data_IF_254550136271
#
_entry.id   IF_254550136271
#
_cell.length_a   1.000
_cell.length_b   1.000
_cell.length_c   1.000
_cell.angle_alpha   90.00
_cell.angle_beta   90.00
_cell.angle_gamma   90.00
#
_symmetry.space_group_name_H-M   'P 1'
#
loop_
_entity.id
_entity.type
_entity.pdbx_description
1 polymer ?
#
# COMPACT_ATOMS: atom_id res chain seq x y z
N UNK A 1 0.38 -9.49 3.17
CA UNK A 1 -0.10 -8.32 4.35
C UNK A 1 -0.87 -9.39 5.29
N UNK A 2 -1.09 -10.79 5.29
CA UNK A 2 -1.89 -11.35 6.26
C UNK A 2 -1.20 -11.84 7.41
N UNK A 3 0.08 -11.69 7.43
CA UNK A 3 0.51 -12.58 8.79
C UNK A 3 0.39 -11.25 10.29
N UNK A 4 0.25 -9.80 9.40
CA UNK A 4 0.20 -8.86 10.68
C UNK A 4 -1.45 -8.56 10.74
N UNK A 5 -2.20 -8.64 9.65
CA UNK A 5 -3.48 -8.20 9.80
C UNK A 5 -4.48 -9.59 10.14
N UNK A 6 -3.77 -10.65 10.53
CA UNK A 6 -4.91 -11.80 10.98
C UNK A 6 -5.28 -11.38 12.26
N UNK A 7 -4.29 -10.39 13.14
CA UNK A 7 -4.05 -10.21 14.28
C UNK A 7 -5.40 -9.08 14.91
N UNK A 8 -6.40 -9.24 15.51
CA UNK A 8 -7.43 -8.24 16.40
C UNK A 8 -7.17 -6.84 16.50
N UNK A 9 -5.45 -6.75 16.63
CA UNK A 9 -5.11 -4.87 17.38
C UNK A 9 -5.19 -4.41 15.47
N UNK A 10 -4.94 -5.49 14.75
CA UNK A 10 -5.08 -4.64 13.35
C UNK A 10 -6.06 -4.99 12.32
N UNK A 11 -7.15 -5.60 12.90
CA UNK A 11 -8.02 -5.96 11.83
C UNK A 11 -9.14 -4.67 11.38
N UNK A 12 -8.79 -4.00 12.65
CA UNK A 12 -9.14 -2.45 11.76
C UNK A 12 -9.02 -1.82 10.58
N UNK A 13 -7.59 -1.99 10.14
CA UNK A 13 -6.63 -1.84 9.13
C UNK A 13 -7.52 -2.49 8.08
N UNK A 14 -7.77 -3.30 7.63
CA UNK A 14 -8.32 -4.44 6.68
C UNK A 14 -8.97 -3.62 5.84
N UNK A 15 -9.08 -3.80 4.81
CA UNK A 15 -9.94 -3.25 3.36
C UNK A 15 -11.39 -3.86 3.57
N UNK A 16 -10.83 -4.94 3.59
CA UNK A 16 -12.38 -5.62 3.85
C UNK A 16 -12.19 -6.74 4.99
N UNK A 17 -13.60 -6.49 6.09
CA UNK A 17 -13.08 -6.85 7.69
C UNK A 17 -12.99 -8.51 8.03
N UNK A 18 -13.34 -9.16 7.02
CA UNK A 18 -13.54 -10.52 6.80
C UNK A 18 -11.88 -10.88 6.28
N UNK A 19 -11.67 -10.37 5.73
CA UNK A 19 -10.02 -10.66 4.29
C UNK A 19 -8.71 -10.03 4.71
N UNK A 20 -8.16 -10.71 5.83
CA UNK A 20 -7.16 -10.42 6.04
C UNK A 20 -5.33 -9.63 5.02
N UNK A 21 -5.62 -9.97 3.76
CA UNK A 21 -4.79 -10.20 2.58
C UNK A 21 -4.82 -8.57 2.26
N UNK A 22 -5.76 -7.70 2.54
CA UNK A 22 -5.33 -6.44 2.20
C UNK A 22 -6.10 -5.25 2.94
N UNK A 23 -4.66 -4.29 2.90
CA UNK A 23 -4.41 -2.76 4.08
C UNK A 23 -5.64 -2.01 3.51
N UNK A 24 -6.59 -1.20 4.37
CA UNK A 24 -7.13 0.01 4.13
C UNK A 24 -6.79 0.99 3.79
N UNK A 25 -6.50 1.55 2.38
CA UNK A 25 -5.51 2.32 2.36
C UNK A 25 -6.31 3.76 2.76
N UNK A 26 -7.03 4.01 3.57
CA UNK A 26 -8.25 5.55 3.89
C UNK A 26 -7.40 5.95 5.13
N UNK A 27 -6.89 4.32 5.98
CA UNK A 27 -6.67 4.72 7.25
C UNK A 27 -5.22 4.96 7.73
N UNK A 28 -5.22 6.31 8.09
CA UNK A 28 -3.27 6.67 8.20
C UNK A 28 -2.21 5.62 8.90
N UNK A 29 -3.40 5.25 9.69
CA UNK A 29 -2.38 3.54 10.55
C UNK A 29 -2.29 3.10 10.08
N UNK A 30 -2.76 2.97 8.40
CA UNK A 30 -2.18 2.04 7.89
C UNK A 30 -0.85 2.02 7.26
N UNK A 31 -0.55 3.21 6.73
CA UNK A 31 0.69 3.75 6.11
C UNK A 31 1.67 3.87 7.14
N UNK A 32 1.47 4.06 8.37
CA UNK A 32 2.09 4.23 9.78
C UNK A 32 2.72 2.52 9.85
N UNK A 33 1.98 1.80 9.72
CA UNK A 33 1.82 0.32 9.59
C UNK A 33 3.52 -0.35 9.25
N UNK A 34 2.92 0.24 7.75
CA UNK A 34 3.62 -0.13 6.95
C UNK A 34 4.86 0.60 6.38
N UNK A 35 5.06 1.86 7.65
CA UNK A 35 6.31 2.64 7.60
C UNK A 35 6.75 1.74 8.84
N UNK A 36 6.51 1.39 9.77
CA UNK A 36 7.52 0.98 10.69
C UNK A 36 7.87 -0.69 10.17
N UNK A 37 7.16 -1.24 9.66
CA UNK A 37 7.60 -2.16 8.91
C UNK A 37 8.92 -1.63 7.79
N UNK A 38 8.82 -0.95 6.97
CA UNK A 38 9.99 -0.40 6.10
C UNK A 38 11.16 0.12 6.88
N UNK A 39 11.09 0.57 8.28
CA UNK A 39 12.15 1.19 8.87
C UNK A 39 12.85 0.10 9.70
N UNK A 40 12.38 -0.98 10.28
CA UNK A 40 12.79 -2.18 10.59
C UNK A 40 13.32 -3.05 9.66
N UNK A 41 13.33 -3.32 8.01
CA UNK A 41 13.76 -3.96 7.26
C UNK A 41 15.59 -3.23 7.02
N UNK A 42 15.12 -1.62 7.00
CA UNK A 42 15.70 -0.96 6.45
C UNK A 42 16.84 -0.35 7.76
N UNK A 43 17.11 -0.75 9.00
CA UNK A 43 17.73 -1.02 9.65
C UNK A 43 18.46 -2.10 9.96
N UNK A 44 17.95 -3.47 9.70
CA UNK A 44 18.72 -4.70 9.33
C UNK A 44 19.79 -4.53 8.26
N UNK A 45 19.38 -4.01 7.05
CA UNK A 45 19.86 -3.87 5.83
C UNK A 45 20.50 -2.39 5.31
N UNK A 46 21.72 -2.26 6.47
CA UNK A 46 22.15 -0.52 6.54
C UNK A 46 22.78 -0.51 4.93
N UNK A 47 23.25 -1.03 3.92
CA UNK A 47 23.92 -1.31 2.54
C UNK A 47 22.88 -1.65 1.37
N UNK A 48 21.19 -1.49 1.76
CA UNK A 48 20.56 -1.83 0.90
C UNK A 48 20.37 -0.32 -0.37
N UNK A 49 20.30 -0.68 -1.57
CA UNK A 49 20.29 0.17 -2.55
C UNK A 49 18.35 -0.08 -3.06
N UNK A 50 18.09 -1.44 -3.22
CA UNK A 50 17.07 -1.45 -3.59
C UNK A 50 15.65 -1.84 -2.35
N UNK A 51 14.15 -1.57 -2.56
CA UNK A 51 13.32 -2.11 -1.55
C UNK A 51 12.29 -2.55 -2.65
N UNK A 52 11.97 -3.47 -2.30
CA UNK A 52 11.23 -3.94 -3.06
C UNK A 52 9.58 -4.10 -2.07
N UNK A 53 8.85 -3.34 -2.05
CA UNK A 53 7.84 -2.75 -1.54
C UNK A 53 6.65 -3.47 -1.81
N UNK A 54 6.20 -4.25 -2.63
CA UNK A 54 4.90 -5.73 -2.90
C UNK A 54 4.04 -4.60 -3.80
N UNK A 55 2.61 -5.26 -3.48
CA UNK A 55 1.80 -4.27 -3.96
C UNK A 55 1.17 -5.34 -5.49
N UNK A 56 1.22 -6.44 -5.15
CA UNK A 56 0.68 -7.74 -5.94
C UNK A 56 -0.57 -7.93 -5.34
N UNK A 57 -1.38 -8.31 -6.60
CA UNK A 57 -2.59 -9.32 -6.60
C UNK A 57 -3.48 -8.71 -5.40
N UNK A 58 -3.91 -7.28 -5.29
CA UNK A 58 -4.81 -6.51 -4.15
C UNK A 58 -6.03 -6.89 -4.81
N UNK A 59 -6.50 -7.75 -4.92
CA UNK A 59 -7.86 -7.77 -5.72
C UNK A 59 -8.89 -7.51 -4.39
N UNK A 60 -9.17 -7.39 -3.87
CA UNK A 60 -10.08 -6.69 -2.63
C UNK A 60 -10.50 -5.15 -2.62
N UNK A 61 -9.35 -4.37 -3.58
CA UNK A 61 -9.08 -3.05 -3.11
C UNK A 61 -10.26 -2.24 -3.67
N UNK A 62 -10.93 -1.67 -3.29
CA UNK A 62 -12.10 -0.67 -3.36
C UNK A 62 -13.31 -1.63 -3.08
N UNK A 63 -13.10 -2.27 -2.04
CA UNK A 63 -14.44 -3.45 -1.36
C UNK A 63 -14.74 -2.93 -0.06
N UNK A 64 -14.00 -2.13 0.27
CA UNK A 64 -14.23 -1.77 1.96
C UNK A 64 -15.01 -0.93 1.87
N UNK A 65 -15.95 -0.03 2.90
CA UNK A 65 -16.79 0.56 2.90
C UNK A 65 -16.18 2.38 2.44
N UNK A 66 -15.01 2.31 3.14
CA UNK A 66 -14.52 3.60 3.18
C UNK A 66 -14.26 3.50 1.34
N UNK A 67 -13.56 2.69 0.99
CA UNK A 67 -13.23 2.53 -0.45
C UNK A 67 -14.49 2.78 -1.74
N UNK A 68 -15.59 2.04 -1.23
CA UNK A 68 -16.68 1.89 -1.99
C UNK A 68 -17.37 3.47 -2.13
N UNK A 69 -17.47 3.93 -0.55
CA UNK A 69 -17.51 5.67 -0.74
C UNK A 69 -16.85 6.65 -1.42
N UNK A 70 -15.69 6.34 -0.98
CA UNK A 70 -14.41 7.05 -2.31
C UNK A 70 -14.78 6.97 -3.05
N UNK A 71 -15.01 5.88 -3.95
CA UNK A 71 -15.04 5.88 -5.18
C UNK A 71 -16.43 5.97 -6.29
N UNK A 72 -17.48 6.46 -5.27
CA UNK A 72 -18.48 6.95 -5.80
C UNK A 72 -18.54 7.95 -6.05
N UNK A 73 -17.28 9.31 -5.21
CA UNK A 73 -16.97 10.62 -6.23
C UNK A 73 -16.84 10.24 -7.55
N UNK A 74 -16.71 11.39 -8.23
CA UNK A 74 -16.48 11.97 -9.87
C UNK A 74 -14.97 11.73 -9.93
N UNK A 75 -14.30 11.38 -10.77
CA UNK A 75 -12.77 11.33 -10.99
C UNK A 75 -12.02 9.86 -10.44
N UNK A 76 -12.97 9.42 -8.98
CA UNK A 76 -12.00 8.34 -8.24
C UNK A 76 -12.16 6.81 -8.94
N UNK A 77 -10.65 6.15 -9.06
CA UNK A 77 -11.16 4.54 -9.41
C UNK A 77 -9.80 4.25 -8.78
N UNK A 78 -9.95 2.57 -8.78
CA UNK A 78 -9.20 1.69 -7.62
C UNK A 78 -8.08 2.22 -8.43
N UNK A 79 -7.54 1.90 -9.63
CA UNK A 79 -5.84 2.70 -10.12
C UNK A 79 -6.02 3.79 -9.61
N UNK A 80 -6.11 4.87 -9.41
CA UNK A 80 -5.92 6.03 -8.82
C UNK A 80 -5.78 5.72 -7.20
N UNK A 81 -6.27 4.70 -6.65
CA UNK A 81 -6.36 4.39 -5.36
C UNK A 81 -5.08 4.01 -4.79
N UNK A 82 -4.47 2.66 -5.53
CA UNK A 82 -3.86 1.87 -5.55
C UNK A 82 -2.52 2.87 -6.01
N UNK A 83 -2.34 3.23 -6.77
CA UNK A 83 -0.92 4.65 -7.22
C UNK A 83 -0.83 5.46 -6.26
N UNK A 84 -1.59 6.28 -5.83
CA UNK A 84 -1.60 7.09 -4.72
C UNK A 84 -1.10 6.74 -3.42
N UNK A 85 -1.31 5.21 -3.13
CA UNK A 85 -1.13 4.31 -1.50
C UNK A 85 0.42 3.85 -2.39
N UNK A 86 1.14 3.41 -3.44
CA UNK A 86 2.07 3.43 -3.76
C UNK A 86 3.17 4.23 -3.75
N UNK A 87 2.91 5.33 -4.18
CA UNK A 87 3.27 7.18 -4.37
C UNK A 87 3.30 6.92 -2.61
N UNK A 88 3.11 7.12 -1.85
CA UNK A 88 3.12 7.54 -0.84
C UNK A 88 3.85 6.43 -0.15
N UNK A 89 3.64 5.34 0.22
CA UNK A 89 4.97 4.32 0.89
C UNK A 89 6.29 4.80 0.18
N UNK A 90 6.07 4.26 -1.48
CA UNK A 90 7.72 5.00 -2.08
C UNK A 90 7.95 6.28 -1.33
N UNK A 91 7.23 7.37 -1.44
CA UNK A 91 8.00 8.76 -0.58
C UNK A 91 8.56 8.16 0.63
N UNK A 92 7.69 7.65 1.57
CA UNK A 92 7.85 6.96 2.16
C UNK A 92 9.42 6.59 2.79
N UNK A 93 9.98 5.65 1.69
CA UNK A 93 10.77 4.94 1.81
C UNK A 93 12.18 5.95 1.54
N UNK A 94 12.13 6.97 0.51
CA UNK A 94 12.95 8.05 0.23
C UNK A 94 12.74 9.50 1.59
N UNK A 95 12.52 9.28 1.99
CA UNK A 95 12.30 10.28 3.22
C UNK A 95 13.56 9.35 4.23
N UNK A 96 13.38 8.09 4.55
CA UNK A 96 14.00 7.29 5.24
C UNK A 96 15.30 7.45 4.68
N UNK A 97 15.14 6.61 3.62
CA UNK A 97 16.44 7.01 3.12
C UNK A 97 16.40 6.96 1.58
N UNK A 98 17.11 8.07 1.16
CA UNK A 98 17.18 8.58 -0.22
C UNK A 98 17.93 8.13 -0.97
N UNK A 99 19.00 7.24 -1.10
CA UNK A 99 19.61 6.04 -1.95
C UNK A 99 19.08 4.87 -1.98
N UNK A 100 17.66 4.64 -1.14
CA UNK A 100 17.18 3.36 -1.94
C UNK A 100 16.20 4.07 -3.13
N UNK A 101 16.28 2.72 -4.07
CA UNK A 101 15.12 2.84 -4.97
C UNK A 101 13.82 2.19 -4.75
N UNK A 102 13.03 2.31 -4.44
CA UNK A 102 11.51 1.33 -4.24
C UNK A 102 10.94 0.59 -5.59
N UNK A 103 10.86 -0.37 -5.25
CA UNK A 103 10.64 -1.49 -6.70
C UNK A 103 8.84 -2.00 -5.86
N UNK A 104 8.00 -1.94 -7.11
CA UNK A 104 6.83 -2.36 -7.01
C UNK A 104 6.68 -3.55 -7.86
N UNK A 105 5.52 -4.45 -7.88
CA UNK A 105 4.91 -5.32 -8.57
C UNK A 105 4.09 -4.53 -10.07
N UNK A 106 4.37 -4.80 -10.98
CA UNK A 106 3.89 -4.29 -11.92
C UNK A 106 2.20 -4.42 -12.44
N UNK A 107 1.56 -5.43 -11.59
CA UNK A 107 0.42 -6.51 -12.37
C UNK A 107 -0.36 -5.58 -11.79
N UNK A 108 -1.10 -4.55 -10.62
CA UNK A 108 -1.78 -3.56 -10.63
C UNK A 108 -1.76 -2.62 -11.84
N UNK A 109 -0.64 -2.51 -11.94
CA UNK A 109 -0.06 -0.74 -13.33
C UNK A 109 -0.62 -1.61 -14.51
N UNK A 110 -0.78 -2.76 -15.15
CA UNK A 110 -1.31 -3.22 -16.57
C UNK A 110 -2.37 -2.54 -16.99
N UNK A 111 -3.00 -2.19 -16.13
CA UNK A 111 -4.82 -1.73 -16.75
C UNK A 111 -4.28 -0.20 -16.71
N UNK A 112 -3.74 0.16 -16.50
CA UNK A 112 -3.84 1.97 -15.84
C UNK A 112 -3.40 2.72 -17.07
N UNK A 113 -4.24 3.53 -17.84
CA UNK A 113 -3.60 4.67 -18.85
C UNK A 113 -2.08 5.49 -18.79
N UNK A 114 -1.32 5.60 -19.32
CA UNK A 114 -0.31 6.00 -19.67
C UNK A 114 0.05 7.39 -19.25
N UNK A 115 -0.81 7.98 -19.71
CA UNK A 115 -1.11 9.73 -18.51
C UNK A 115 -1.33 9.78 -17.39
N UNK A 116 -1.43 8.51 -16.44
CA UNK A 116 -1.83 8.62 -15.12
C UNK A 116 -0.52 7.58 -14.44
N UNK A 117 0.65 7.38 -14.89
CA UNK A 117 1.79 6.54 -14.56
C UNK A 117 2.77 7.49 -14.34
#
# INVERSE_FOLDING_TARGET
>A
MEFVLKHTAFAHLREVGSFPCTLNPHEAESLALVGAMIDQVLELHPGAQRLHIGCDEVYYLGEGEASRRWLQQEQNSTGKLCLSHMRAVASGVKARRPSVTPLVWDDMLRDLPEDQL
#
